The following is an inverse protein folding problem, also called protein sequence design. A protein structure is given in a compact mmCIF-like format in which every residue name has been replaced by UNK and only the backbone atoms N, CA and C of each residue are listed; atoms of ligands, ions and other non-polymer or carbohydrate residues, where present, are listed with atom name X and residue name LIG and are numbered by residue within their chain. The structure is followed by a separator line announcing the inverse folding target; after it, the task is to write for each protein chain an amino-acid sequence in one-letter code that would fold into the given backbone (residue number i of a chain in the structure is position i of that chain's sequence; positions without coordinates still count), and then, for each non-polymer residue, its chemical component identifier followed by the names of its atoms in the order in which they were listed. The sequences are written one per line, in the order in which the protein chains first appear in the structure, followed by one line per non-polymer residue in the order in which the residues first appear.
data_IF_102982778547
#
_entry.id   IF_102982778547
#
_cell.length_a   1.000
_cell.length_b   1.000
_cell.length_c   1.000
_cell.angle_alpha   90.00
_cell.angle_beta   90.00
_cell.angle_gamma   90.00
#
_symmetry.space_group_name_H-M   'P 1'
#
loop_
_entity.id
_entity.type
_entity.pdbx_description
1 polymer ?
#
# COMPACT_ATOMS: atom_id res chain seq x y z
N UNK A 1 9.62 -19.17 8.38
CA UNK A 1 10.25 -17.83 7.92
C UNK A 1 9.57 -17.87 6.35
N UNK A 2 10.16 -19.38 5.42
CA UNK A 2 10.01 -19.13 3.75
C UNK A 2 8.58 -18.85 3.44
N UNK A 3 7.65 -19.38 4.10
CA UNK A 3 6.45 -19.22 3.67
C UNK A 3 5.99 -17.52 4.02
N UNK A 4 6.63 -16.83 4.52
CA UNK A 4 6.59 -15.51 4.39
C UNK A 4 6.64 -14.18 3.54
N UNK A 5 7.93 -14.82 3.09
CA UNK A 5 8.55 -14.35 1.85
C UNK A 5 8.06 -14.99 0.62
N UNK A 6 7.65 -16.35 0.37
CA UNK A 6 6.97 -16.40 -0.58
C UNK A 6 5.57 -15.75 -0.43
N UNK A 7 4.72 -15.54 0.14
CA UNK A 7 3.20 -14.84 0.49
C UNK A 7 3.69 -13.32 0.28
N UNK A 8 4.72 -12.80 0.73
CA UNK A 8 5.34 -11.12 0.65
C UNK A 8 5.59 -11.07 -1.18
N UNK A 9 6.11 -11.82 -1.88
CA UNK A 9 6.56 -11.70 -2.94
C UNK A 9 5.35 -11.83 -3.69
N UNK A 10 4.47 -12.93 -3.77
CA UNK A 10 3.37 -13.42 -4.37
C UNK A 10 2.38 -11.72 -4.05
N UNK A 11 1.92 -11.52 -2.87
CA UNK A 11 1.35 -10.16 -2.75
C UNK A 11 2.12 -9.18 -3.73
N UNK A 12 2.98 -8.79 -3.86
CA UNK A 12 4.40 -7.54 -3.93
C UNK A 12 4.04 -8.29 -5.64
N UNK A 13 4.11 -8.77 -6.27
CA UNK A 13 3.60 -9.34 -7.41
C UNK A 13 2.62 -9.03 -8.26
N UNK A 14 1.47 -9.40 -7.35
CA UNK A 14 -0.64 -8.98 -7.36
C UNK A 14 -0.27 -7.60 -7.78
N UNK A 15 0.13 -6.57 -6.67
CA UNK A 15 0.18 -5.24 -6.78
C UNK A 15 0.46 -4.60 -7.69
N UNK A 16 1.81 -4.71 -7.84
CA UNK A 16 2.71 -4.54 -8.98
C UNK A 16 2.53 -4.78 -10.11
N UNK A 17 1.89 -6.34 -10.43
CA UNK A 17 0.93 -6.56 -12.27
C UNK A 17 -0.10 -5.46 -12.59
N UNK A 18 -1.06 -5.63 -11.45
CA UNK A 18 -2.57 -4.64 -10.83
C UNK A 18 -2.48 -3.24 -12.08
N UNK A 19 -2.91 -3.14 -12.77
CA UNK A 19 -2.82 -1.97 -13.46
C UNK A 19 -3.73 -0.43 -12.53
N UNK A 20 -2.91 0.56 -11.45
CA UNK A 20 -3.22 0.98 -10.95
C UNK A 20 -3.23 2.36 -11.11
N UNK A 21 -3.40 3.93 -10.61
CA UNK A 21 -3.29 5.03 -10.76
C UNK A 21 -1.82 5.38 -10.70
N UNK A 22 -0.99 4.67 -10.09
CA UNK A 22 0.31 4.71 -9.70
C UNK A 22 1.43 4.62 -10.93
N UNK A 23 0.94 3.09 -11.36
CA UNK A 23 1.61 2.49 -12.36
C UNK A 23 1.57 3.59 -13.65
N UNK A 24 0.13 3.88 -13.77
CA UNK A 24 0.32 4.91 -14.90
C UNK A 24 0.57 6.18 -14.74
N UNK A 25 0.86 6.81 -13.51
CA UNK A 25 2.12 7.70 -13.73
C UNK A 25 3.43 7.27 -13.66
N UNK A 26 3.53 6.42 -12.97
CA UNK A 26 4.97 6.04 -13.34
C UNK A 26 5.32 5.52 -14.87
N UNK A 27 4.53 5.10 -15.59
CA UNK A 27 4.33 5.20 -16.98
C UNK A 27 5.08 6.51 -17.39
N UNK A 28 4.19 7.38 -17.42
CA UNK A 28 3.99 8.96 -17.95
C UNK A 28 4.72 9.05 -17.43
N UNK A 29 5.35 9.00 -16.72
CA UNK A 29 6.84 9.14 -16.15
C UNK A 29 8.06 9.11 -16.51
N UNK A 30 8.32 8.10 -16.77
CA UNK A 30 9.18 7.17 -17.44
C UNK A 30 9.41 7.49 -19.01
N UNK A 31 8.30 7.43 -19.23
CA UNK A 31 8.11 7.99 -20.96
C UNK A 31 8.22 9.46 -21.15
N UNK A 32 8.44 10.43 -19.89
CA UNK A 32 8.74 11.83 -20.36
C UNK A 32 10.07 12.18 -20.42
N UNK A 33 10.47 11.45 -18.96
CA UNK A 33 11.58 12.14 -18.06
C UNK A 33 12.53 11.18 -18.21
N UNK A 34 12.48 10.00 -18.75
CA UNK A 34 13.21 8.69 -19.09
C UNK A 34 13.72 7.93 -17.57
N UNK A 35 14.01 6.88 -17.36
CA UNK A 35 13.90 5.66 -16.36
C UNK A 35 14.58 5.74 -15.25
N UNK A 36 15.45 6.32 -15.60
CA UNK A 36 16.88 7.04 -14.18
C UNK A 36 16.60 8.45 -13.01
N UNK A 37 15.66 9.02 -13.65
CA UNK A 37 14.81 10.38 -13.16
C UNK A 37 13.64 9.90 -12.76
N UNK A 38 12.96 8.80 -12.60
CA UNK A 38 11.51 7.41 -12.18
C UNK A 38 11.65 6.72 -11.30
N UNK A 39 13.27 6.22 -11.41
CA UNK A 39 13.68 5.05 -10.25
C UNK A 39 13.25 5.45 -8.86
N UNK A 40 13.76 7.13 -8.35
CA UNK A 40 13.63 7.01 -6.97
C UNK A 40 12.15 7.12 -6.86
N UNK A 41 11.19 7.51 -7.61
CA UNK A 41 9.84 7.72 -7.66
C UNK A 41 9.03 6.26 -7.21
N UNK A 42 9.53 5.03 -7.57
CA UNK A 42 9.08 3.86 -7.51
C UNK A 42 9.46 3.06 -6.27
N UNK A 43 10.04 3.89 -5.54
CA UNK A 43 10.12 3.66 -3.74
C UNK A 43 9.22 4.69 -2.76
N UNK A 44 8.42 5.91 -3.95
CA UNK A 44 7.49 6.54 -2.93
C UNK A 44 6.72 6.08 -2.36
N UNK A 45 5.98 4.99 -2.85
CA UNK A 45 4.97 4.02 -1.72
C UNK A 45 5.86 3.19 -0.03
N UNK A 46 6.85 2.98 -0.72
CA UNK A 46 7.45 2.21 0.73
C UNK A 46 7.98 3.75 1.88
N UNK A 47 7.86 4.72 1.26
CA UNK A 47 8.51 5.96 2.35
C UNK A 47 7.30 6.04 2.52
N UNK A 48 6.25 6.47 1.78
CA UNK A 48 4.56 7.59 2.41
C UNK A 48 4.04 6.34 3.23
N UNK A 49 3.92 5.06 2.69
CA UNK A 49 3.17 3.75 3.19
C UNK A 49 3.54 3.43 4.42
N UNK A 50 4.73 3.77 4.99
CA UNK A 50 5.57 3.34 6.39
C UNK A 50 4.42 4.23 7.64
N UNK A 51 4.22 5.75 7.71
CA UNK A 51 3.82 6.48 8.54
C UNK A 51 2.87 6.11 8.72
N UNK A 52 1.83 5.59 7.85
CA UNK A 52 0.12 5.18 7.52
C UNK A 52 0.23 3.62 8.38
N UNK A 53 1.27 2.99 8.01
CA UNK A 53 1.65 1.40 8.73
C UNK A 53 1.68 1.61 9.96
N UNK A 54 2.71 2.72 10.42
CA UNK A 54 3.39 2.26 11.74
C UNK A 54 2.20 2.82 12.70
N UNK A 55 1.38 4.22 12.52
CA UNK A 55 0.49 4.62 13.03
C UNK A 55 -0.94 3.93 13.17
N UNK A 56 -1.15 3.01 11.83
CA UNK A 56 -2.31 1.99 11.95
C UNK A 56 -1.50 0.63 12.88
N UNK A 57 -0.50 0.58 12.99
CA UNK A 57 -0.32 -0.65 14.38
C UNK A 57 0.01 0.13 15.14
N UNK A 58 0.36 0.85 15.86
CA UNK A 58 0.40 1.33 17.21
C UNK A 58 -1.10 1.64 17.28
N UNK A 59 -2.57 2.50 16.77
CA UNK A 59 -3.51 2.52 17.03
C UNK A 59 -4.37 1.72 17.50
N UNK A 60 -4.08 0.42 16.37
CA UNK A 60 -4.96 -1.23 16.77
C UNK A 60 -4.58 -2.00 17.76
N UNK A 61 -3.08 -1.56 18.09
CA UNK A 61 -2.28 -2.38 18.79
C UNK A 61 -2.76 -1.80 20.59
N UNK A 62 -2.93 -0.71 20.61
CA UNK A 62 -3.18 0.36 22.10
C UNK A 62 -5.13 0.54 22.29
N UNK A 63 -5.90 0.30 20.84
CA UNK A 63 -7.39 0.16 21.47
C UNK A 63 -7.92 -1.29 21.94
N UNK A 64 -8.89 -0.85 22.50
CA UNK A 64 -10.18 -1.96 22.96
C UNK A 64 -10.54 -2.97 22.05
N UNK A 65 -10.83 -3.93 21.85
CA UNK A 65 -11.11 -5.14 20.66
C UNK A 65 -12.60 -4.80 20.01
N UNK A 66 -13.48 -3.55 20.39
CA UNK A 66 -14.80 -3.32 20.53
C UNK A 66 -14.42 -2.32 19.08
N UNK A 67 -13.51 -1.49 18.65
CA UNK A 67 -13.10 -0.39 17.88
C UNK A 67 -13.12 -0.89 16.75
N UNK A 68 -12.20 -2.06 16.62
CA UNK A 68 -12.04 -2.99 15.57
C UNK A 68 -13.33 -3.13 14.81
N UNK A 69 -14.02 -3.73 15.38
CA UNK A 69 -15.73 -3.64 14.86
C UNK A 69 -16.52 -2.22 14.40
N UNK A 70 -16.07 -1.35 15.20
CA UNK A 70 -16.63 0.23 14.56
C UNK A 70 -15.77 0.65 13.55
N UNK A 71 -14.43 0.10 12.79
CA UNK A 71 -13.59 0.27 11.71
C UNK A 71 -14.32 -0.54 10.79
N UNK A 72 -14.25 -1.46 11.06
CA UNK A 72 -15.02 -2.82 10.25
C UNK A 72 -16.05 -2.07 9.24
N UNK A 73 -16.83 -1.81 10.48
CA UNK A 73 -18.77 -1.29 10.69
C UNK A 73 -18.56 0.18 9.17
N UNK A 74 -17.73 1.14 9.56
CA UNK A 74 -17.38 2.50 8.69
C UNK A 74 -16.62 1.86 7.51
N UNK A 75 -15.68 1.13 7.71
CA UNK A 75 -14.62 0.65 6.32
C UNK A 75 -15.56 -0.02 5.15
N UNK A 76 -16.74 -0.81 5.70
CA UNK A 76 -17.68 -1.56 5.32
C UNK A 76 -18.26 -0.30 4.12
N UNK A 77 -19.25 1.05 5.09
CA UNK A 77 -20.35 1.92 4.53
C UNK A 77 -19.24 2.63 3.89
N UNK A 78 -18.06 2.94 3.73
CA UNK A 78 -17.30 3.94 2.71
C UNK A 78 -16.56 3.28 1.75
N UNK A 79 -16.79 1.66 1.62
CA UNK A 79 -16.33 1.21 0.03
C UNK A 79 -18.00 1.10 -0.40
N UNK A 80 -19.22 1.09 0.09
CA UNK A 80 -20.53 1.17 -0.56
C UNK A 80 -20.78 2.66 -1.09
N UNK A 81 -20.46 3.65 -0.93
CA UNK A 81 -20.37 5.00 -1.19
C UNK A 81 -19.32 5.30 -2.12
#
# INVERSE_FOLDING_TARGET
MIAYVILGITLGFAAGAQPGPFQTFLISRTLQHGWRRTLPAAFAPLLSDIVPVALALLLLTSLPTWTENVLYLVGGCFVLF
#
